data_IF_181205683079
#
_entry.id   IF_181205683079
#
_cell.length_a   1.000
_cell.length_b   1.000
_cell.length_c   1.000
_cell.angle_alpha   90.00
_cell.angle_beta   90.00
_cell.angle_gamma   90.00
#
_symmetry.space_group_name_H-M   'P 1'
#
loop_
_entity.id
_entity.type
_entity.pdbx_description
1 polymer ?
#
# COMPACT_ATOMS: atom_id res chain seq x y z
N UNK A 1 -0.60 18.31 6.81
CA UNK A 1 -0.40 16.81 6.59
C UNK A 1 0.81 16.12 7.31
N UNK A 2 0.63 16.32 8.50
CA UNK A 2 1.54 15.70 9.88
C UNK A 2 0.27 14.70 10.60
N UNK A 3 -1.17 15.26 10.52
CA UNK A 3 -2.44 14.28 10.58
C UNK A 3 -2.72 13.56 9.62
N UNK A 4 -2.15 13.58 8.22
CA UNK A 4 -2.75 12.30 7.39
C UNK A 4 -1.90 11.34 7.30
N UNK A 5 -0.42 11.77 7.52
CA UNK A 5 0.47 10.35 7.69
C UNK A 5 0.88 10.14 9.46
N UNK A 6 0.52 10.60 10.05
CA UNK A 6 1.05 10.82 11.54
C UNK A 6 0.06 9.75 12.26
N UNK A 7 0.10 9.81 13.11
CA UNK A 7 -0.63 8.75 14.35
C UNK A 7 -1.68 9.77 15.20
N UNK A 8 -3.25 9.71 14.78
CA UNK A 8 -4.41 10.52 15.28
C UNK A 8 -5.83 9.59 15.23
N UNK A 9 -6.97 9.46 15.08
CA UNK A 9 -7.83 9.06 14.94
C UNK A 9 -7.76 7.64 14.16
N UNK A 10 -7.62 7.47 13.21
CA UNK A 10 -6.68 6.52 12.46
C UNK A 10 -5.46 6.27 12.75
N UNK A 11 -4.94 4.77 13.29
CA UNK A 11 -3.56 4.51 13.36
C UNK A 11 -2.76 4.87 12.32
N UNK A 12 -1.17 4.98 12.03
CA UNK A 12 -0.58 5.64 10.91
C UNK A 12 -0.38 4.14 9.86
N UNK A 13 -0.22 2.88 10.83
CA UNK A 13 -0.23 1.82 9.91
C UNK A 13 -1.52 1.64 8.59
N UNK A 14 -2.66 2.37 9.42
CA UNK A 14 -3.35 1.72 8.54
C UNK A 14 -4.10 2.92 7.84
N UNK A 15 -3.24 3.82 7.95
CA UNK A 15 -3.64 5.58 7.11
C UNK A 15 -2.44 4.95 5.59
N UNK A 16 -0.92 4.52 6.21
CA UNK A 16 -0.44 4.00 4.88
C UNK A 16 -0.57 2.99 3.96
N UNK A 17 -1.00 2.00 4.90
CA UNK A 17 -2.04 0.89 4.20
C UNK A 17 -3.40 1.45 3.20
N UNK A 18 -3.75 2.32 3.42
CA UNK A 18 -4.49 2.77 2.53
C UNK A 18 -4.60 3.68 1.37
N UNK A 19 -3.16 4.64 1.73
CA UNK A 19 -1.99 4.91 0.75
C UNK A 19 -1.52 3.64 -0.53
N UNK A 20 -1.05 2.61 -0.11
CA UNK A 20 -1.04 1.50 -0.74
C UNK A 20 -2.26 1.32 -1.63
N UNK A 21 -3.51 1.01 -1.33
CA UNK A 21 -4.55 1.28 -1.58
C UNK A 21 -4.73 1.67 -3.01
N UNK A 22 -4.65 2.91 -2.41
CA UNK A 22 -5.16 4.60 -3.31
C UNK A 22 -4.11 4.65 -4.66
N UNK A 23 -2.94 4.08 -4.32
CA UNK A 23 -1.39 3.96 -4.82
C UNK A 23 -1.83 3.54 -6.15
N UNK A 24 -2.20 2.16 -6.16
CA UNK A 24 -2.92 1.22 -7.41
C UNK A 24 -4.02 1.84 -7.73
N UNK A 25 -4.84 1.88 -6.80
CA UNK A 25 -5.88 1.90 -7.74
C UNK A 25 -5.99 3.53 -8.63
N UNK A 26 -5.13 4.47 -8.50
CA UNK A 26 -4.36 5.59 -9.54
C UNK A 26 -3.61 5.48 -10.03
N UNK A 27 -2.98 3.95 -10.01
CA UNK A 27 -1.76 3.93 -10.72
C UNK A 27 -0.08 4.53 -11.02
N UNK A 28 -0.36 4.99 -9.37
CA UNK A 28 1.09 6.00 -9.18
C UNK A 28 2.04 4.87 -8.47
N UNK A 29 2.88 3.83 -9.45
CA UNK A 29 4.33 3.21 -8.62
C UNK A 29 5.10 4.11 -7.91
N UNK A 30 5.19 5.32 -8.26
CA UNK A 30 6.12 5.93 -6.98
C UNK A 30 5.99 6.18 -5.94
N UNK A 31 4.13 6.75 -5.77
CA UNK A 31 3.27 6.78 -4.67
C UNK A 31 3.37 5.71 -3.68
N UNK A 32 3.03 3.85 -4.53
CA UNK A 32 2.99 2.73 -4.05
C UNK A 32 4.29 2.48 -3.10
N UNK A 33 5.76 3.26 -3.42
CA UNK A 33 6.93 2.58 -3.35
C UNK A 33 7.05 3.27 -2.07
N UNK A 34 6.18 4.70 -2.10
CA UNK A 34 6.49 5.41 -0.64
C UNK A 34 5.54 5.16 0.29
N UNK A 35 4.39 4.52 -0.15
CA UNK A 35 3.71 3.99 0.69
C UNK A 35 3.61 2.76 1.41
N UNK A 36 4.48 2.05 0.75
CA UNK A 36 4.77 0.29 0.99
C UNK A 36 5.66 0.62 2.51
N UNK A 37 7.03 1.07 2.29
CA UNK A 37 8.45 1.20 2.82
C UNK A 37 7.68 2.20 4.36
N UNK A 38 6.61 2.96 4.18
CA UNK A 38 5.72 3.51 5.25
C UNK A 38 5.51 2.86 6.18
N UNK A 39 4.41 2.21 5.34
CA UNK A 39 3.41 0.96 6.00
C UNK A 39 4.57 -0.06 6.71
N UNK A 40 5.47 -0.23 6.01
CA UNK A 40 6.69 -1.41 6.88
C UNK A 40 7.22 -0.95 7.99
N UNK A 41 7.64 0.57 7.76
CA UNK A 41 8.31 1.31 9.14
C UNK A 41 6.83 1.25 10.05
N UNK A 42 5.93 0.93 9.77
CA UNK A 42 4.34 1.42 10.54
C UNK A 42 4.19 -0.17 11.68
N UNK A 43 5.25 -1.41 10.83
CA UNK A 43 4.52 -2.43 11.18
C UNK A 43 3.51 -3.18 10.83
N UNK A 44 3.47 -3.02 9.27
CA UNK A 44 1.94 -3.65 8.48
C UNK A 44 2.81 -4.99 8.28
N UNK A 45 1.74 -6.17 8.31
CA UNK A 45 1.75 -7.40 8.33
C UNK A 45 1.65 -8.19 6.61
N UNK A 46 2.27 -8.82 6.89
CA UNK A 46 2.39 -9.47 4.95
C UNK A 46 0.72 -9.54 4.75
N UNK A 47 -0.17 -9.74 5.82
CA UNK A 47 -1.66 -10.03 4.96
C UNK A 47 -2.14 -9.12 5.19
N UNK A 48 -2.11 -7.80 5.91
CA UNK A 48 -2.27 -6.87 5.68
C UNK A 48 -1.82 -5.97 4.47
N UNK A 49 -1.01 -6.18 3.60
CA UNK A 49 -0.45 -5.88 1.99
C UNK A 49 -1.28 -6.86 1.29
N UNK A 50 -1.21 -7.93 1.70
CA UNK A 50 -1.92 -8.89 0.43
C UNK A 50 -3.77 -8.64 0.74
N UNK A 51 -4.26 -8.24 1.36
CA UNK A 51 -5.38 -7.50 1.39
C UNK A 51 -5.62 -6.14 0.96
N UNK A 52 -5.15 -5.09 1.08
CA UNK A 52 -5.12 -3.80 0.82
C UNK A 52 -4.62 -3.40 -0.91
N UNK A 53 -4.14 -4.68 -1.49
CA UNK A 53 -3.81 -4.74 -2.77
C UNK A 53 -4.92 -5.51 -3.52
N UNK A 54 -5.77 -6.57 -2.86
CA UNK A 54 -6.54 -6.91 -3.39
C UNK A 54 -8.21 -5.92 -3.39
N UNK A 55 -8.06 -5.29 -2.44
CA UNK A 55 -9.37 -3.84 -2.27
C UNK A 55 -8.75 -2.99 -3.28
N UNK A 56 -7.99 -2.69 -3.90
CA UNK A 56 -7.29 -1.68 -4.84
C UNK A 56 -7.54 -2.58 -6.52
N UNK A 57 -7.01 -3.58 -6.70
CA UNK A 57 -7.81 -4.45 -7.62
C UNK A 57 -9.62 -4.97 -8.17
N UNK A 58 -9.90 -4.68 -6.45
CA UNK A 58 -11.66 -4.88 -6.62
C UNK A 58 -11.99 -3.82 -6.81
N UNK A 59 -11.39 -2.28 -6.24
CA UNK A 59 -12.33 -1.08 -6.18
C UNK A 59 -12.01 -0.96 -7.93
N UNK A 60 -10.57 -0.58 -8.30
CA UNK A 60 -10.49 -0.21 -9.95
C UNK A 60 -10.33 -1.14 -11.03
N UNK A 61 -10.81 -2.74 -10.58
CA UNK A 61 -10.60 -3.69 -11.76
C UNK A 61 -9.02 -4.01 -12.27
N UNK A 62 -9.74 -4.66 -13.43
CA UNK A 62 -8.13 -5.17 -14.12
C UNK A 62 -6.74 -4.36 -14.48
N UNK A 63 -7.58 -3.17 -14.69
CA UNK A 63 -6.65 -2.20 -15.44
C UNK A 63 -4.83 -1.91 -13.85
N UNK A 64 -5.34 -2.06 -12.78
CA UNK A 64 -4.17 -2.09 -11.74
C UNK A 64 -3.40 -3.15 -11.51
N UNK A 65 -3.69 -4.41 -12.33
CA UNK A 65 -2.86 -5.50 -12.33
C UNK A 65 -1.33 -5.25 -12.49
N UNK A 66 -0.65 -4.51 -13.31
CA UNK A 66 0.49 -3.98 -13.69
C UNK A 66 0.82 -3.33 -12.11
N UNK A 67 0.59 -2.28 -11.79
CA UNK A 67 0.45 -1.73 -10.29
C UNK A 67 0.80 -2.64 -9.40
N UNK A 68 -0.25 -3.12 -9.29
CA UNK A 68 -0.30 -4.35 -8.37
C UNK A 68 0.68 -5.52 -8.25
N UNK A 69 1.22 -6.17 -9.58
CA UNK A 69 2.47 -6.38 -9.91
C UNK A 69 3.91 -6.19 -9.41
N UNK A 70 3.68 -4.88 -9.62
CA UNK A 70 5.20 -3.75 -9.24
C UNK A 70 5.08 -3.33 -7.47
N UNK A 71 3.93 -3.36 -6.85
CA UNK A 71 3.56 -4.00 -4.99
C UNK A 71 4.37 -5.01 -4.91
N UNK A 72 3.87 -6.02 -5.42
CA UNK A 72 4.41 -7.35 -5.16
C UNK A 72 6.02 -7.56 -5.22
N UNK A 73 6.43 -7.08 -6.36
CA UNK A 73 7.94 -6.75 -6.77
C UNK A 73 9.00 -6.26 -5.37
N UNK A 74 7.95 -5.26 -5.42
CA UNK A 74 8.67 -4.48 -4.02
C UNK A 74 8.69 -5.26 -3.08
N UNK A 75 7.54 -5.66 -2.43
CA UNK A 75 6.97 -6.72 -0.94
C UNK A 75 8.37 -7.58 -0.98
N UNK A 76 8.94 -8.29 -2.26
CA UNK A 76 9.35 -9.51 -2.44
C UNK A 76 10.75 -9.11 -2.42
N UNK A 77 11.30 -8.19 -2.67
CA UNK A 77 12.90 -7.43 -2.19
C UNK A 77 12.43 -6.79 -1.04
N UNK A 78 11.45 -6.38 -0.60
CA UNK A 78 11.53 -6.33 1.36
C UNK A 78 11.36 -7.53 2.39
N UNK A 79 11.69 -8.68 1.47
CA UNK A 79 11.68 -10.00 2.29
C UNK A 79 10.01 -10.57 2.95
N UNK A 80 8.83 -9.45 2.41
CA UNK A 80 7.94 -9.31 3.38
C UNK A 80 6.78 -10.26 2.34
N UNK A 81 6.86 -11.06 1.13
CA UNK A 81 6.61 -11.73 0.72
C UNK A 81 6.58 -12.95 -0.30
#
# INVERSE_FOLDING_TARGET
YSLTWGTAAIPAKYKELTGVTLSIANRCDPCLAYHIRMALAAGATREEFVESIRLAILSAGSITIPTARYGYRLLREHGVV
#
